data_IF_834808043029
#
_entry.id   IF_834808043029
#
_cell.length_a   1.000
_cell.length_b   1.000
_cell.length_c   1.000
_cell.angle_alpha   90.00
_cell.angle_beta   90.00
_cell.angle_gamma   90.00
#
_symmetry.space_group_name_H-M   'P 1'
#
loop_
_entity.id
_entity.type
_entity.pdbx_description
1 polymer ?
#
# COMPACT_ATOMS: atom_id res chain seq x y z
N UNK A 1 -21.29 -21.67 -7.57
CA UNK A 1 -20.35 -20.21 -8.02
C UNK A 1 -19.70 -20.66 -7.05
N UNK A 2 -18.43 -21.14 -6.92
CA UNK A 2 -17.33 -21.10 -6.05
C UNK A 2 -16.53 -20.18 -6.47
N UNK A 3 -17.13 -18.59 -5.30
CA UNK A 3 -16.24 -17.70 -5.17
C UNK A 3 -14.90 -17.67 -4.47
N UNK A 4 -14.00 -17.10 -5.38
CA UNK A 4 -12.71 -17.32 -5.21
C UNK A 4 -12.24 -16.01 -4.44
N UNK A 5 -12.05 -16.10 -2.62
CA UNK A 5 -11.45 -14.80 -2.35
C UNK A 5 -9.78 -15.30 -2.10
N UNK A 6 -9.26 -13.87 -2.29
CA UNK A 6 -7.77 -13.42 -1.73
C UNK A 6 -8.01 -12.50 -0.61
N UNK A 7 -7.91 -12.04 -0.12
CA UNK A 7 -7.60 -11.16 0.60
C UNK A 7 -8.29 -10.00 0.88
N UNK A 8 -9.40 -10.20 0.41
CA UNK A 8 -10.58 -8.83 0.06
C UNK A 8 -10.81 -8.82 -1.29
N UNK A 9 -9.90 -9.34 -2.25
CA UNK A 9 -10.02 -9.74 -3.24
C UNK A 9 -11.31 -10.69 -3.96
N UNK A 10 -12.28 -10.80 -4.37
CA UNK A 10 -13.41 -11.81 -4.79
C UNK A 10 -13.79 -11.68 -6.31
N UNK A 11 -13.32 -12.80 -6.69
CA UNK A 11 -13.34 -13.55 -8.34
C UNK A 11 -14.86 -13.75 -8.69
N UNK A 12 -15.68 -13.58 -9.86
CA UNK A 12 -16.29 -13.97 -11.02
C UNK A 12 -16.15 -14.27 -11.91
N UNK A 13 -16.08 -15.29 -12.51
CA UNK A 13 -15.81 -15.94 -13.80
C UNK A 13 -17.14 -16.10 -14.64
N UNK A 14 -17.03 -15.25 -15.63
CA UNK A 14 -18.51 -15.16 -16.74
C UNK A 14 -17.83 -15.26 -17.80
N UNK A 15 -18.36 -16.01 -18.45
CA UNK A 15 -17.93 -16.58 -20.32
C UNK A 15 -16.46 -16.89 -20.27
N UNK A 16 -15.73 -17.49 -18.81
CA UNK A 16 -14.72 -18.25 -19.03
C UNK A 16 -13.41 -16.71 -18.81
N UNK A 17 -14.05 -15.49 -18.55
CA UNK A 17 -13.19 -14.27 -18.45
C UNK A 17 -13.26 -13.83 -16.58
N UNK A 18 -12.30 -13.54 -15.96
CA UNK A 18 -12.47 -13.44 -14.58
C UNK A 18 -12.76 -11.53 -14.57
N UNK A 19 -13.26 -11.70 -13.06
CA UNK A 19 -13.34 -10.19 -12.96
C UNK A 19 -13.63 -10.01 -11.52
N UNK A 20 -12.63 -9.21 -10.64
CA UNK A 20 -12.61 -8.67 -9.44
C UNK A 20 -14.13 -7.52 -8.86
N UNK A 21 -14.60 -7.75 -7.76
CA UNK A 21 -15.17 -6.79 -6.96
C UNK A 21 -14.34 -5.42 -7.11
N UNK A 22 -13.24 -5.38 -6.69
CA UNK A 22 -12.33 -3.95 -6.82
C UNK A 22 -12.85 -3.62 -8.26
N UNK A 23 -13.69 -4.05 -9.14
CA UNK A 23 -13.34 -3.14 -10.58
C UNK A 23 -12.41 -4.00 -11.68
N UNK A 24 -11.41 -4.51 -11.49
CA UNK A 24 -10.53 -5.51 -12.67
C UNK A 24 -11.30 -6.59 -13.03
N UNK A 25 -11.04 -6.27 -14.47
CA UNK A 25 -11.58 -7.21 -15.35
C UNK A 25 -10.21 -7.85 -15.93
N UNK A 26 -10.23 -9.09 -16.70
CA UNK A 26 -9.04 -9.47 -17.48
C UNK A 26 -9.55 -9.17 -18.82
N UNK A 27 -8.45 -8.76 -19.69
CA UNK A 27 -8.57 -8.16 -21.04
C UNK A 27 -9.67 -9.09 -22.30
N UNK A 28 -9.39 -10.75 -21.76
CA UNK A 28 -9.32 -12.06 -22.19
C UNK A 28 -10.21 -13.00 -21.90
N UNK A 29 -10.91 -13.78 -22.43
CA UNK A 29 -11.43 -15.06 -21.93
C UNK A 29 -10.48 -16.23 -21.82
N UNK A 30 -10.50 -17.09 -21.55
CA UNK A 30 -9.86 -18.57 -21.18
C UNK A 30 -10.20 -19.28 -21.55
N UNK A 31 -8.85 -20.69 -22.06
CA UNK A 31 -10.16 -21.75 -22.51
C UNK A 31 -10.75 -22.91 -21.37
N UNK A 32 -9.90 -22.68 -20.42
CA UNK A 32 -10.81 -22.86 -18.90
C UNK A 32 -10.86 -21.94 -18.06
N UNK A 33 -11.91 -22.70 -17.10
CA UNK A 33 -11.99 -22.01 -15.59
C UNK A 33 -10.59 -21.85 -14.58
N UNK A 34 -10.07 -23.03 -15.09
CA UNK A 34 -8.66 -23.43 -14.06
C UNK A 34 -8.14 -22.20 -14.55
N UNK A 35 -7.40 -21.73 -16.17
CA UNK A 35 -6.71 -20.70 -16.39
C UNK A 35 -7.11 -19.61 -16.29
N UNK A 36 -9.14 -19.48 -16.35
CA UNK A 36 -9.03 -17.92 -15.92
C UNK A 36 -8.70 -17.68 -14.59
N UNK A 37 -8.89 -18.84 -13.55
CA UNK A 37 -8.28 -18.57 -12.20
C UNK A 37 -7.12 -18.52 -11.91
N UNK A 38 -6.24 -18.92 -12.44
CA UNK A 38 -4.34 -19.16 -12.35
C UNK A 38 -4.27 -17.65 -12.80
N UNK A 39 -4.92 -16.80 -13.43
CA UNK A 39 -4.29 -15.47 -14.65
C UNK A 39 -4.68 -14.51 -13.56
N UNK A 40 -6.24 -14.70 -13.06
CA UNK A 40 -6.77 -13.91 -11.96
C UNK A 40 -5.73 -13.52 -10.98
N UNK A 41 -5.23 -15.12 -10.39
CA UNK A 41 -4.44 -15.00 -9.12
C UNK A 41 -2.82 -14.08 -9.39
N UNK A 42 -2.16 -14.78 -10.56
CA UNK A 42 -1.40 -14.09 -10.53
C UNK A 42 -1.21 -12.98 -11.39
N UNK A 43 -1.98 -12.17 -12.15
CA UNK A 43 -1.80 -10.78 -12.76
C UNK A 43 -2.15 -9.73 -11.73
N UNK A 44 -3.43 -10.21 -11.18
CA UNK A 44 -4.04 -9.40 -9.94
C UNK A 44 -4.44 -9.53 -8.98
N UNK A 45 -4.83 -10.76 -8.15
CA UNK A 45 -4.58 -10.74 -6.93
C UNK A 45 -3.43 -10.54 -5.93
N UNK A 46 -2.42 -11.49 -6.54
CA UNK A 46 -1.19 -11.27 -6.16
C UNK A 46 -0.37 -10.19 -5.95
N UNK A 47 -0.51 -9.78 -7.38
CA UNK A 47 -0.21 -8.18 -7.65
C UNK A 47 -0.34 -7.05 -6.84
N UNK A 48 -1.93 -6.94 -6.34
CA UNK A 48 -2.08 -6.54 -5.15
C UNK A 48 -1.91 -6.22 -3.98
N UNK A 49 -2.13 -8.02 -3.38
CA UNK A 49 -1.26 -7.77 -2.20
C UNK A 49 0.46 -7.36 -1.90
N UNK A 50 1.10 -7.54 -3.01
CA UNK A 50 2.49 -7.03 -3.47
C UNK A 50 2.70 -5.29 -2.84
N UNK A 51 1.84 -4.80 -3.30
CA UNK A 51 1.54 -3.65 -3.12
C UNK A 51 0.83 -2.54 -2.13
N UNK A 52 0.23 -3.76 -1.29
CA UNK A 52 -0.18 -3.13 0.24
C UNK A 52 0.86 -3.44 1.04
N UNK A 53 1.16 -2.95 2.53
CA UNK A 53 2.05 -3.18 3.51
C UNK A 53 1.03 -4.43 3.57
N UNK A 54 2.26 -5.68 4.18
CA UNK A 54 1.95 -6.71 5.22
C UNK A 54 0.79 -6.51 5.64
N UNK A 55 -0.34 -7.27 6.68
CA UNK A 55 -1.34 -7.55 7.15
C UNK A 55 -0.52 -7.10 8.74
N UNK A 56 0.32 -8.28 9.29
CA UNK A 56 0.68 -7.99 10.44
C UNK A 56 1.88 -6.75 10.60
N UNK A 57 2.18 -6.23 9.85
CA UNK A 57 2.80 -5.02 10.03
C UNK A 57 1.83 -3.81 10.66
N UNK A 58 0.76 -3.82 9.86
CA UNK A 58 -0.23 -3.00 10.16
C UNK A 58 -1.41 -3.42 11.49
N UNK A 59 -1.38 -4.04 11.76
CA UNK A 59 -1.42 -5.13 13.24
C UNK A 59 -0.50 -4.37 14.51
N UNK A 60 0.34 -4.80 14.23
CA UNK A 60 1.82 -3.59 14.68
C UNK A 60 1.27 -2.45 14.87
N UNK A 61 1.15 -1.38 13.56
CA UNK A 61 0.99 -0.14 13.94
C UNK A 61 -0.33 0.01 14.40
N UNK A 62 -1.71 -0.23 14.65
CA UNK A 62 -2.73 -0.50 15.17
C UNK A 62 -2.18 -0.17 16.77
N UNK A 63 -1.63 -1.48 17.20
CA UNK A 63 -1.56 -1.27 18.30
C UNK A 63 -0.28 -0.11 19.01
N UNK A 64 0.71 0.15 18.09
CA UNK A 64 1.35 1.21 18.76
C UNK A 64 0.47 2.45 18.89
N UNK A 65 -0.38 2.81 18.33
CA UNK A 65 -1.63 3.93 18.09
C UNK A 65 -2.39 3.93 19.38
N UNK A 66 -3.03 2.44 19.30
CA UNK A 66 -3.73 2.27 20.59
C UNK A 66 -3.00 2.31 22.09
N UNK A 67 -2.06 1.94 22.26
CA UNK A 67 -1.06 1.98 23.23
C UNK A 67 -0.48 4.06 23.34
N UNK A 68 -0.39 4.56 22.50
CA UNK A 68 -0.26 5.69 22.85
C UNK A 68 -1.21 6.80 22.93
N UNK A 69 -2.55 6.16 22.47
CA UNK A 69 -3.65 6.83 23.41
C UNK A 69 -3.99 6.45 24.74
N UNK A 70 -3.43 5.08 25.16
CA UNK A 70 -3.25 4.82 26.20
C UNK A 70 -2.36 5.76 27.38
N UNK A 71 -1.41 5.88 26.77
CA UNK A 71 -0.36 6.35 27.21
C UNK A 71 -0.43 8.48 27.51
N UNK A 72 -1.54 8.66 26.39
CA UNK A 72 -1.97 10.34 26.69
C UNK A 72 -2.72 10.52 27.43
N UNK A 73 -3.81 9.56 28.14
CA UNK A 73 -5.04 9.73 29.27
C UNK A 73 -4.20 9.47 30.05
N UNK A 74 -3.34 8.43 30.73
CA UNK A 74 -2.60 8.43 31.74
C UNK A 74 -1.48 9.23 32.29
N UNK A 75 -0.66 9.24 31.06
CA UNK A 75 0.87 9.91 30.96
C UNK A 75 1.04 10.80 29.88
N UNK A 76 0.57 12.16 29.19
CA UNK A 76 0.57 12.59 28.50
C UNK A 76 2.44 13.42 28.04
N UNK A 77 2.74 13.53 29.04
CA UNK A 77 4.24 13.83 29.05
C UNK A 77 5.06 12.19 28.17
N UNK A 78 4.75 11.39 28.90
CA UNK A 78 5.59 10.42 28.48
C UNK A 78 5.03 10.14 27.05
N UNK A 79 3.70 10.27 26.50
CA UNK A 79 3.39 10.41 25.09
C UNK A 79 3.68 10.97 24.24
N UNK A 80 4.19 12.45 24.64
CA UNK A 80 5.16 13.72 23.84
C UNK A 80 6.55 12.66 23.27
N UNK A 81 7.02 12.29 24.69
CA UNK A 81 8.41 11.32 24.63
C UNK A 81 8.60 10.95 22.91
N UNK A 82 7.28 9.68 23.32
CA UNK A 82 7.26 8.89 22.33
C UNK A 82 6.88 8.54 21.29
N UNK A 83 6.22 9.51 21.00
CA UNK A 83 5.66 10.41 20.07
C UNK A 83 7.15 10.71 18.59
N UNK A 84 7.66 11.98 19.81
CA UNK A 84 9.33 12.64 19.20
C UNK A 84 9.86 11.55 19.07
N UNK A 85 10.00 10.38 19.69
CA UNK A 85 10.87 9.61 19.01
C UNK A 85 10.53 8.74 17.68
N UNK A 86 9.15 8.61 17.28
CA UNK A 86 8.65 7.95 16.39
C UNK A 86 8.63 8.82 15.64
N UNK A 87 8.53 10.12 15.56
CA UNK A 87 8.70 11.42 14.35
C UNK A 87 9.96 11.53 13.73
N UNK A 88 10.75 11.08 14.82
CA UNK A 88 12.38 11.35 14.71
C UNK A 88 13.02 10.26 13.40
N UNK A 89 12.45 8.99 13.55
CA UNK A 89 12.87 8.38 12.10
C UNK A 89 11.67 8.30 11.81
N UNK A 90 10.49 8.45 11.45
CA UNK A 90 9.54 8.15 10.63
C UNK A 90 9.74 9.34 9.31
N UNK A 91 10.31 10.73 9.88
CA UNK A 91 10.23 11.42 8.74
C UNK A 91 11.78 11.12 7.73
N UNK A 92 12.69 10.69 8.29
CA UNK A 92 13.97 9.79 7.24
C UNK A 92 13.56 8.57 6.79
N UNK A 93 12.64 7.58 7.21
CA UNK A 93 12.46 6.58 6.45
C UNK A 93 11.63 6.74 5.32
N UNK A 94 10.26 7.81 5.20
CA UNK A 94 9.86 8.57 4.25
C UNK A 94 10.36 8.73 3.39
N UNK A 95 11.53 9.36 3.87
CA UNK A 95 11.95 10.39 2.58
C UNK A 95 13.19 9.09 1.94
N UNK A 96 13.94 8.24 2.63
CA UNK A 96 14.30 7.07 1.91
C UNK A 96 13.32 6.69 0.84
N UNK A 97 11.58 6.20 1.11
CA UNK A 97 11.46 5.32 0.55
C UNK A 97 10.75 5.86 -0.26
N UNK A 98 10.61 7.49 -0.52
CA UNK A 98 10.41 8.38 -1.81
C UNK A 98 11.33 8.32 -2.52
N UNK A 99 13.17 8.13 -2.22
CA UNK A 99 14.02 8.18 -2.87
C UNK A 99 13.91 6.63 -3.74
N UNK A 100 13.83 5.33 -3.21
CA UNK A 100 13.80 4.35 -3.53
C UNK A 100 12.81 3.78 -4.63
N UNK A 101 11.29 4.78 -4.49
CA UNK A 101 10.48 4.07 -5.01
C UNK A 101 10.92 5.20 -6.83
N UNK A 102 11.30 6.68 -6.23
CA UNK A 102 12.10 7.23 -7.77
C UNK A 102 12.68 7.21 -8.32
N UNK A 103 13.65 5.93 -7.65
CA UNK A 103 14.90 5.16 -8.40
C UNK A 103 14.26 3.90 -9.19
N UNK A 104 13.07 3.48 -8.93
CA UNK A 104 12.28 2.50 -9.25
C UNK A 104 11.52 3.12 -10.58
N UNK A 105 11.49 4.34 -11.19
CA UNK A 105 10.75 4.72 -11.65
C UNK A 105 9.30 5.15 -11.61
N UNK A 106 9.00 5.08 -10.24
CA UNK A 106 7.53 5.65 -9.90
C UNK A 106 7.56 6.92 -10.25
N UNK A 107 6.24 7.62 -10.28
CA UNK A 107 6.40 9.03 -10.68
C UNK A 107 5.84 9.66 -9.65
N UNK A 108 5.95 10.85 -9.59
CA UNK A 108 5.32 11.65 -8.30
C UNK A 108 3.80 11.31 -8.20
N UNK A 109 2.95 10.99 -9.08
CA UNK A 109 2.04 10.66 -9.43
C UNK A 109 1.61 9.46 -8.18
N UNK A 110 2.05 8.29 -8.43
CA UNK A 110 2.33 7.45 -7.98
C UNK A 110 2.72 7.30 -6.80
N UNK A 111 3.78 8.36 -6.02
CA UNK A 111 3.90 8.88 -5.06
C UNK A 111 2.87 9.30 -4.19
N UNK A 112 2.67 10.41 -5.14
CA UNK A 112 1.31 10.55 -4.42
C UNK A 112 0.49 9.99 -3.83
N UNK A 113 -0.13 9.27 -4.43
CA UNK A 113 -1.35 8.65 -4.61
C UNK A 113 -1.14 7.28 -3.32
N UNK A 114 0.35 6.50 -3.13
CA UNK A 114 0.92 5.84 -1.77
C UNK A 114 0.97 6.80 -0.38
N UNK A 115 1.27 7.90 -0.80
CA UNK A 115 0.81 8.27 0.40
C UNK A 115 -0.68 9.06 0.88
N UNK A 116 -0.94 9.15 -0.24
CA UNK A 116 -2.63 9.88 0.37
C UNK A 116 -2.50 11.05 -0.29
N UNK A 117 -1.59 12.05 -1.02
CA UNK A 117 -1.74 13.37 -1.16
C UNK A 117 -2.08 13.57 -2.69
N UNK A 118 -1.69 14.95 -2.84
CA UNK A 118 -1.93 14.95 -4.48
C UNK A 118 -0.15 14.73 -5.00
N UNK A 119 -0.06 14.60 -6.33
CA UNK A 119 0.71 14.44 -7.16
C UNK A 119 1.70 15.85 -6.89
N UNK A 120 1.02 16.97 -6.78
CA UNK A 120 1.44 18.53 -6.84
C UNK A 120 2.16 18.51 -5.07
N UNK A 121 1.83 18.32 -4.25
CA UNK A 121 1.82 18.27 -2.77
C UNK A 121 3.31 17.49 -2.59
N UNK A 122 3.05 15.99 -2.86
CA UNK A 122 4.31 15.26 -3.40
C UNK A 122 5.81 15.98 -4.02
N UNK A 123 5.23 16.23 -4.87
CA UNK A 123 6.90 16.54 -5.64
C UNK A 123 6.74 18.32 -5.19
N UNK A 124 6.23 19.16 -4.53
CA UNK A 124 6.64 20.21 -3.59
C UNK A 124 7.71 19.82 -2.39
N UNK A 125 6.83 18.83 -1.75
CA UNK A 125 7.72 18.32 -0.62
C UNK A 125 8.71 17.38 -0.86
N UNK A 126 9.19 16.59 -1.99
CA UNK A 126 10.26 15.81 -2.06
C UNK A 126 11.43 15.94 -3.12
N UNK A 127 10.76 16.72 -3.83
CA UNK A 127 11.34 17.44 -4.95
C UNK A 127 12.96 17.54 -5.06
N UNK A 128 13.55 17.59 -3.95
CA UNK A 128 15.00 17.80 -3.59
C UNK A 128 15.85 16.33 -3.73
N UNK A 129 14.67 15.29 -3.60
CA UNK A 129 15.20 13.92 -3.19
C UNK A 129 15.78 13.30 -5.09
N UNK A 130 15.26 14.15 -6.02
CA UNK A 130 15.36 13.79 -7.41
C UNK A 130 16.89 14.87 -8.02
N UNK A 131 17.16 15.31 -7.03
CA UNK A 131 18.49 15.99 -7.69
C UNK A 131 19.69 15.18 -7.17
N UNK A 132 20.54 14.75 -8.21
CA UNK A 132 21.98 14.11 -8.29
C UNK A 132 22.74 14.66 -6.81
N UNK A 133 23.27 14.23 -6.03
CA UNK A 133 24.36 14.95 -5.48
C UNK A 133 25.45 14.79 -5.86
N UNK A 134 25.27 16.41 -6.41
CA UNK A 134 26.70 17.04 -6.87
C UNK A 134 28.04 16.49 -5.72
#
# INVERSE_FOLDING_TARGET
MDDLEIHGHRATITDLRPACDCGWTADRGFPSRDEAVEHWMRAHALAALEAEPPSWLLVKSDILREQVEELTRCRPEVALKLLAEVESWQRPLTERAVAAARATGASWADVGAALGVSRQAAHERFRALDQPMS
#
